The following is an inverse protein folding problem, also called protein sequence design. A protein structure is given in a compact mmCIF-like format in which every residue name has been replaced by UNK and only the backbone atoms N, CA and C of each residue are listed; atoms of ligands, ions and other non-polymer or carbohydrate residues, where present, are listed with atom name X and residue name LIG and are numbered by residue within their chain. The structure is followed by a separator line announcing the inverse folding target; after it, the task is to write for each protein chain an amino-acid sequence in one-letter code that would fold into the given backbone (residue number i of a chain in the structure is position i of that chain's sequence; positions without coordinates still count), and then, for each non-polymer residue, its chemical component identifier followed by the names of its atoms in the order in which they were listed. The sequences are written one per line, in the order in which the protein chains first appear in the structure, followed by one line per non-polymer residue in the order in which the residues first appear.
data_IF_155545411453
#
_entry.id   IF_155545411453
#
_cell.length_a   1.000
_cell.length_b   1.000
_cell.length_c   1.000
_cell.angle_alpha   90.00
_cell.angle_beta   90.00
_cell.angle_gamma   90.00
#
_symmetry.space_group_name_H-M   'P 1'
#
loop_
_entity.id
_entity.type
_entity.pdbx_description
1 polymer ?
#
# COMPACT_ATOMS: atom_id res chain seq x y z
N UNK A 1 36.36 -11.21 8.19
CA UNK A 1 36.10 -12.63 8.83
C UNK A 1 34.85 -12.40 8.52
N UNK A 2 33.97 -13.40 9.92
CA UNK A 2 32.61 -13.72 10.00
C UNK A 2 32.10 -12.98 10.75
N UNK A 3 32.63 -11.92 11.12
CA UNK A 3 31.70 -10.76 12.33
C UNK A 3 31.67 -9.75 11.29
N UNK A 4 32.15 -9.20 9.95
CA UNK A 4 31.84 -8.28 8.48
C UNK A 4 30.49 -9.12 8.09
N UNK A 5 30.49 -10.31 7.82
CA UNK A 5 29.58 -11.04 7.13
C UNK A 5 28.69 -11.05 8.05
N UNK A 6 28.61 -11.50 8.87
CA UNK A 6 27.26 -11.03 9.89
C UNK A 6 26.49 -9.57 9.66
N UNK A 7 27.29 -8.71 10.25
CA UNK A 7 27.13 -7.05 10.25
C UNK A 7 26.71 -6.64 8.57
N UNK A 8 27.31 -7.42 7.61
CA UNK A 8 26.57 -7.05 6.14
C UNK A 8 24.88 -7.93 5.96
N UNK A 9 25.32 -9.08 6.33
CA UNK A 9 23.59 -9.84 6.16
C UNK A 9 22.47 -9.33 7.29
N UNK A 10 22.81 -8.27 8.67
CA UNK A 10 22.55 -8.17 9.64
C UNK A 10 21.85 -6.74 8.68
N UNK A 11 22.60 -5.87 7.94
CA UNK A 11 21.62 -4.78 7.18
C UNK A 11 21.04 -4.96 6.17
N UNK A 12 21.19 -6.30 5.28
CA UNK A 12 20.44 -6.69 4.47
C UNK A 12 18.87 -6.85 4.88
N UNK A 13 19.13 -7.45 5.64
CA UNK A 13 17.66 -8.29 6.47
C UNK A 13 17.29 -6.97 7.40
N UNK A 14 18.12 -5.74 7.53
CA UNK A 14 17.17 -4.61 7.92
C UNK A 14 16.50 -3.86 6.57
N UNK A 15 17.23 -3.60 5.39
CA UNK A 15 16.65 -3.12 4.13
C UNK A 15 15.43 -3.96 4.14
N UNK A 16 15.77 -5.23 4.11
CA UNK A 16 14.56 -6.36 3.31
C UNK A 16 12.95 -5.55 4.33
N UNK A 17 13.69 -5.98 5.68
CA UNK A 17 12.29 -5.24 6.71
C UNK A 17 11.81 -4.25 6.22
N UNK A 18 12.71 -3.40 5.71
CA UNK A 18 12.02 -1.91 5.89
C UNK A 18 11.33 -1.91 4.15
N UNK A 19 11.87 -1.84 3.31
CA UNK A 19 11.05 -2.25 1.75
C UNK A 19 9.98 -2.96 1.89
N UNK A 20 10.06 -3.97 2.76
CA UNK A 20 8.66 -5.21 3.55
C UNK A 20 7.49 -4.60 4.11
N UNK A 21 7.80 -3.71 4.79
CA UNK A 21 7.21 -2.57 5.93
C UNK A 21 6.17 -1.54 4.65
N UNK A 22 7.29 -0.86 3.61
CA UNK A 22 7.08 0.12 3.10
C UNK A 22 6.01 -0.63 2.05
N UNK A 23 6.30 -1.75 1.47
CA UNK A 23 4.99 -2.20 0.14
C UNK A 23 4.19 -2.62 0.93
N UNK A 24 3.74 -3.44 2.58
CA UNK A 24 2.55 -3.27 3.34
C UNK A 24 1.98 -1.92 3.33
N UNK A 25 2.45 -0.87 3.54
CA UNK A 25 1.78 0.57 3.22
C UNK A 25 1.00 0.77 2.44
N UNK A 26 1.60 0.85 1.12
CA UNK A 26 1.24 1.29 -0.53
C UNK A 26 -0.08 -0.02 -0.18
N UNK A 27 -0.10 -1.29 -0.13
CA UNK A 27 -0.90 -2.32 -0.31
C UNK A 27 -2.50 -1.97 0.77
N UNK A 28 -1.88 -1.47 1.38
CA UNK A 28 -3.24 -1.43 2.97
C UNK A 28 -3.86 -0.48 2.49
N UNK A 29 -2.50 0.57 2.10
CA UNK A 29 -3.64 2.03 1.24
C UNK A 29 -4.26 1.99 -0.01
N UNK A 30 -3.72 0.86 -0.88
CA UNK A 30 -4.53 0.72 -1.87
C UNK A 30 -5.91 -0.04 -1.48
N UNK A 31 -5.70 -1.04 -0.78
CA UNK A 31 -7.33 -1.38 0.08
C UNK A 31 -8.17 -0.95 0.33
N UNK A 32 -7.82 0.52 1.06
CA UNK A 32 -8.91 1.60 1.64
C UNK A 32 -9.21 1.92 0.50
N UNK A 33 -8.89 2.23 -0.70
CA UNK A 33 -8.82 3.36 -1.84
C UNK A 33 -9.98 2.52 -2.55
N UNK A 34 -9.67 1.34 -2.78
CA UNK A 34 -10.88 0.42 -3.78
C UNK A 34 -11.95 0.17 -2.78
N UNK A 35 -11.66 -0.13 -1.20
CA UNK A 35 -12.97 -0.24 -0.27
C UNK A 35 -13.84 1.27 -0.48
N UNK A 36 -13.16 2.49 -0.33
CA UNK A 36 -13.85 3.29 -0.23
C UNK A 36 -14.63 4.28 -1.98
N UNK A 37 -13.98 4.28 -2.63
CA UNK A 37 -14.06 4.60 -4.40
C UNK A 37 -14.67 3.49 -4.69
N UNK A 38 -14.89 2.06 -4.59
CA UNK A 38 -15.91 1.18 -5.15
C UNK A 38 -16.27 0.27 -4.86
N UNK A 39 -16.04 -0.02 -3.02
CA UNK A 39 -17.37 -0.87 -2.91
C UNK A 39 -18.44 -0.07 -1.84
N UNK A 40 -18.04 1.20 -1.44
CA UNK A 40 -19.14 2.18 -0.99
C UNK A 40 -20.05 2.22 -1.67
N UNK A 41 -19.44 2.84 -2.83
CA UNK A 41 -20.21 3.74 -4.00
C UNK A 41 -21.21 2.87 -5.00
N UNK A 42 -20.50 1.74 -5.45
CA UNK A 42 -21.22 0.57 -5.98
C UNK A 42 -22.48 -0.06 -5.97
N UNK A 43 -23.32 0.74 -7.40
CA UNK A 43 -24.55 0.63 -7.54
C UNK A 43 -24.93 -0.62 -7.97
N UNK A 44 -24.28 -1.46 -8.75
CA UNK A 44 -24.48 -2.64 -9.71
C UNK A 44 -23.77 -4.06 -8.53
N UNK A 45 -24.93 -5.29 -8.93
CA UNK A 45 -23.83 -5.99 -8.01
C UNK A 45 -22.24 -6.94 -8.85
N UNK A 46 -22.54 -6.71 -10.15
CA UNK A 46 -20.73 -7.27 -11.27
C UNK A 46 -19.70 -5.98 -10.47
N UNK A 47 -20.03 -4.39 -10.22
CA UNK A 47 -18.77 -3.99 -9.67
C UNK A 47 -18.52 -3.84 -8.35
N UNK A 48 -19.40 -4.25 -7.86
CA UNK A 48 -19.56 -4.98 -6.41
C UNK A 48 -18.03 -6.49 -6.13
N UNK A 49 -19.39 -7.30 -6.70
CA UNK A 49 -18.05 -8.39 -7.08
C UNK A 49 -16.86 -8.53 -7.18
N UNK A 50 -16.45 -7.45 -8.41
CA UNK A 50 -15.15 -7.12 -8.81
C UNK A 50 -14.27 -5.99 -7.54
N UNK A 51 -14.90 -5.42 -7.05
CA UNK A 51 -13.98 -4.40 -6.21
C UNK A 51 -13.59 -5.43 -4.90
N UNK A 52 -14.68 -6.57 -5.03
CA UNK A 52 -14.05 -7.51 -3.82
C UNK A 52 -12.89 -8.57 -4.04
N UNK A 53 -12.88 -9.26 -5.10
CA UNK A 53 -11.92 -9.77 -5.73
C UNK A 53 -10.19 -9.18 -6.08
N UNK A 54 -10.41 -7.51 -6.13
CA UNK A 54 -8.89 -6.52 -6.03
C UNK A 54 -8.76 -7.06 -4.43
N UNK A 55 -9.70 -6.81 -3.65
CA UNK A 55 -9.69 -6.52 -2.25
C UNK A 55 -9.28 -8.23 -1.96
N UNK A 56 -9.59 -9.40 -2.42
CA UNK A 56 -8.92 -10.63 -1.82
C UNK A 56 -7.41 -10.51 -2.70
N UNK A 57 -7.30 -10.21 -3.79
CA UNK A 57 -5.96 -10.07 -4.41
C UNK A 57 -5.11 -9.46 -3.90
N UNK A 58 -5.32 -8.29 -2.93
CA UNK A 58 -4.21 -7.29 -2.00
C UNK A 58 -4.23 -8.47 -0.67
N UNK A 59 -5.03 -8.90 0.00
CA UNK A 59 -5.34 -9.87 0.50
C UNK A 59 -4.06 -10.48 0.99
N UNK A 60 -4.37 -11.10 -0.36
CA UNK A 60 -2.80 -12.45 -0.67
C UNK A 60 -1.85 -11.30 -0.41
N UNK A 61 -1.29 -10.38 -1.12
CA UNK A 61 0.01 -9.62 -1.28
C UNK A 61 0.23 -9.49 0.00
N UNK A 62 -0.50 -8.96 0.86
CA UNK A 62 -1.12 -8.31 2.33
C UNK A 62 0.40 -9.95 3.19
N UNK A 63 -0.36 -10.92 2.66
CA UNK A 63 0.12 -12.18 3.81
C UNK A 63 1.46 -12.65 3.51
N UNK A 64 1.54 -12.11 2.01
CA UNK A 64 2.87 -12.94 1.49
C UNK A 64 3.99 -12.03 2.41
N UNK A 65 3.78 -10.62 2.19
CA UNK A 65 4.58 -9.41 2.98
C UNK A 65 4.58 -9.77 4.58
N UNK A 66 3.40 -9.54 5.11
CA UNK A 66 4.15 -10.44 6.37
C UNK A 66 4.60 -11.65 6.98
N UNK A 67 4.49 -12.49 5.76
CA UNK A 67 5.15 -13.95 5.99
C UNK A 67 6.81 -13.33 5.64
N UNK A 68 7.43 -12.65 4.70
CA UNK A 68 9.10 -12.11 4.40
C UNK A 68 9.14 -11.00 5.48
N UNK A 69 8.42 -10.35 5.72
CA UNK A 69 8.59 -9.43 7.25
C UNK A 69 9.36 -9.96 8.40
N UNK A 70 8.30 -10.82 8.76
CA UNK A 70 8.55 -12.46 10.33
C UNK A 70 10.16 -12.73 10.08
N UNK A 71 9.85 -13.36 8.71
CA UNK A 71 11.23 -14.18 8.31
C UNK A 71 12.54 -13.04 8.72
N UNK A 72 12.23 -12.20 8.15
CA UNK A 72 13.30 -11.16 8.11
C UNK A 72 13.67 -11.37 9.27
N UNK A 73 12.74 -10.68 10.36
CA UNK A 73 12.59 -9.89 11.75
C UNK A 73 13.40 -11.70 12.70
N UNK A 74 13.17 -12.93 12.09
CA UNK A 74 13.91 -13.95 12.68
C UNK A 74 15.18 -14.15 12.60
N UNK A 75 15.67 -13.73 11.49
CA UNK A 75 17.28 -13.73 11.19
C UNK A 75 17.68 -12.47 11.38
N UNK A 76 17.27 -11.24 12.03
CA UNK A 76 17.67 -10.77 12.76
C UNK A 76 17.79 -10.71 14.10
N UNK A 77 16.85 -11.62 14.69
CA UNK A 77 16.90 -11.94 16.36
C UNK A 77 17.76 -13.31 15.79
N UNK A 78 18.40 -14.02 15.40
CA UNK A 78 19.37 -15.24 15.18
C UNK A 78 20.91 -14.36 14.96
N UNK A 79 20.48 -13.50 14.41
CA UNK A 79 22.15 -13.00 14.18
C UNK A 79 22.27 -12.28 15.62
N UNK A 80 21.77 -12.00 16.65
CA UNK A 80 22.16 -10.88 17.51
C UNK A 80 21.96 -9.46 17.76
N UNK A 81 20.78 -9.09 16.75
CA UNK A 81 20.30 -7.47 16.56
C UNK A 81 19.90 -6.80 18.07
N UNK A 82 20.57 -6.21 18.16
CA UNK A 82 20.43 -5.08 20.05
C UNK A 82 18.71 -5.05 20.03
N UNK A 83 18.42 -4.98 21.35
CA UNK A 83 17.11 -5.21 21.98
C UNK A 83 16.18 -3.98 21.56
N UNK A 84 17.07 -2.75 21.60
CA UNK A 84 17.08 -1.37 20.73
C UNK A 84 16.33 -1.38 19.52
N UNK A 85 17.51 -1.75 18.59
CA UNK A 85 16.94 -1.64 17.02
C UNK A 85 15.51 -2.36 17.06
N UNK A 86 15.74 -4.05 17.72
CA UNK A 86 14.73 -5.02 17.85
C UNK A 86 13.35 -4.41 18.50
N UNK A 87 13.46 -3.49 18.99
CA UNK A 87 12.50 -2.52 19.36
C UNK A 87 11.60 -1.97 18.77
N UNK A 88 11.68 -1.52 17.55
CA UNK A 88 11.55 -1.31 16.53
C UNK A 88 10.68 -1.94 15.28
N UNK A 89 11.23 -3.28 15.54
CA UNK A 89 10.78 -4.44 14.13
C UNK A 89 9.88 -4.77 15.16
N UNK A 90 9.23 -4.91 15.56
CA UNK A 90 7.94 -5.57 16.26
C UNK A 90 7.27 -6.71 15.22
N UNK A 91 7.04 -7.84 16.15
CA UNK A 91 6.25 -8.78 15.65
C UNK A 91 4.92 -8.44 14.81
N UNK A 92 4.56 -8.96 13.65
CA UNK A 92 3.80 -8.21 12.29
C UNK A 92 2.48 -9.70 13.08
N UNK A 93 1.13 -8.93 13.45
CA UNK A 93 0.02 -9.65 13.74
C UNK A 93 -1.34 -9.60 12.86
N UNK A 94 -1.88 -10.35 12.60
CA UNK A 94 -2.72 -10.27 11.93
C UNK A 94 -4.12 -9.07 12.64
N UNK A 95 -4.23 -8.76 13.57
CA UNK A 95 -4.86 -7.90 14.10
C UNK A 95 -4.18 -6.45 14.09
N UNK A 96 -2.86 -6.45 13.58
CA UNK A 96 -2.53 -5.02 13.36
C UNK A 96 -3.01 -4.78 12.07
N UNK A 97 -3.15 -5.98 11.02
CA UNK A 97 -3.64 -5.36 9.38
C UNK A 97 -4.90 -5.01 9.56
N UNK A 98 -5.90 -5.75 10.63
CA UNK A 98 -7.43 -6.09 10.36
C UNK A 98 -7.35 -4.62 10.95
N UNK A 99 -6.79 -3.63 12.01
CA UNK A 99 -7.21 -2.52 12.58
C UNK A 99 -7.21 -1.54 11.76
N UNK A 100 -6.61 -1.95 10.63
CA UNK A 100 -6.43 -0.65 9.59
C UNK A 100 -7.23 -0.27 8.53
N UNK A 101 -8.37 -1.33 8.56
CA UNK A 101 -9.19 -1.52 7.24
C UNK A 101 -10.32 -0.38 8.02
N UNK A 102 -10.06 -0.67 9.45
CA UNK A 102 -10.86 0.02 10.25
C UNK A 102 -10.92 1.46 10.14
N UNK A 103 -9.45 1.97 10.44
CA UNK A 103 -8.97 3.22 10.31
C UNK A 103 -9.07 3.89 9.48
N UNK A 104 -9.11 3.12 7.92
CA UNK A 104 -9.55 3.71 6.64
C UNK A 104 -10.91 3.56 6.33
N UNK A 105 -11.71 2.87 6.47
CA UNK A 105 -13.23 2.65 6.40
C UNK A 105 -14.02 4.11 6.53
N UNK A 106 -13.29 4.14 8.22
CA UNK A 106 -14.63 5.61 9.00
C UNK A 106 -13.84 6.95 8.87
N UNK A 107 -14.65 7.94 8.43
CA UNK A 107 -14.00 9.10 7.86
C UNK A 107 -13.62 9.62 9.41
N UNK A 108 -12.11 10.32 9.05
CA UNK A 108 -11.26 10.28 9.92
C UNK A 108 -11.87 11.60 11.48
N UNK A 109 -13.35 11.31 11.38
CA UNK A 109 -14.31 11.77 12.75
C UNK A 109 -14.07 11.16 13.72
N UNK A 110 -13.56 10.96 14.93
CA UNK A 110 -14.00 10.50 16.27
C UNK A 110 -12.58 9.48 16.64
N UNK A 111 -11.49 9.46 16.04
CA UNK A 111 -10.43 8.49 16.35
C UNK A 111 -9.05 9.12 16.75
N UNK A 112 -9.37 10.05 18.07
CA UNK A 112 -8.03 10.94 18.34
C UNK A 112 -7.25 10.27 19.43
N UNK A 113 -7.73 8.48 19.48
CA UNK A 113 -7.42 7.61 21.16
C UNK A 113 -7.04 6.91 20.25
N UNK A 114 -7.25 5.64 19.44
CA UNK A 114 -7.22 4.31 19.08
C UNK A 114 -5.20 4.78 18.53
N UNK A 115 -4.80 4.53 19.59
CA UNK A 115 -3.23 4.20 19.23
C UNK A 115 -2.66 3.12 17.93
N UNK A 116 -2.26 4.11 16.59
CA UNK A 116 -2.24 3.47 15.80
C UNK A 116 -1.31 2.37 15.66
N UNK A 117 -1.25 1.27 15.28
CA UNK A 117 -0.20 0.10 15.42
C UNK A 117 1.03 0.75 15.00
N UNK A 118 1.86 0.14 15.30
CA UNK A 118 3.58 0.09 15.82
C UNK A 118 4.06 0.30 14.54
N UNK A 119 3.48 -0.49 13.10
CA UNK A 119 3.60 -0.38 12.18
C UNK A 119 3.53 0.75 11.51
N UNK A 120 2.78 1.68 12.11
CA UNK A 120 2.60 3.62 11.09
C UNK A 120 3.63 4.49 12.10
N UNK A 121 4.34 3.39 13.29
CA UNK A 121 5.11 4.74 13.91
C UNK A 121 6.32 4.33 13.57
N UNK A 122 6.78 3.56 12.87
CA UNK A 122 8.52 3.60 12.19
C UNK A 122 8.65 4.22 10.87
N UNK A 123 9.20 5.49 11.63
CA UNK A 123 9.99 6.13 10.85
C UNK A 123 11.19 5.13 9.97
N UNK A 124 10.88 4.83 9.18
CA UNK A 124 12.05 4.34 8.08
C UNK A 124 13.03 5.41 7.68
N UNK A 125 14.13 5.17 8.39
CA UNK A 125 15.30 6.18 8.49
C UNK A 125 16.09 5.52 7.24
N UNK A 126 16.04 6.02 6.18
CA UNK A 126 16.55 6.12 4.88
C UNK A 126 16.77 7.18 3.86
N UNK A 127 17.82 7.74 4.41
CA UNK A 127 18.59 9.13 3.35
C UNK A 127 17.65 9.47 2.16
N UNK A 128 16.40 9.95 1.96
CA UNK A 128 15.86 10.85 1.38
C UNK A 128 15.40 11.77 2.25
N UNK A 129 15.11 13.27 2.76
CA UNK A 129 14.30 14.28 2.89
C UNK A 129 13.48 13.81 3.29
N UNK A 130 12.69 13.72 4.98
CA UNK A 130 12.22 13.22 5.29
C UNK A 130 10.82 13.22 4.98
N UNK A 131 9.90 12.64 3.88
CA UNK A 131 8.96 12.16 3.49
C UNK A 131 8.62 11.48 4.41
N UNK A 132 7.05 11.99 5.15
CA UNK A 132 6.14 10.99 5.64
C UNK A 132 5.58 9.75 5.02
N UNK A 133 5.58 8.90 5.45
CA UNK A 133 4.52 7.83 4.35
C UNK A 133 3.83 8.15 4.21
N UNK A 134 2.51 9.04 4.63
CA UNK A 134 1.13 9.36 4.38
C UNK A 134 1.55 10.47 3.22
N UNK A 135 3.19 10.77 3.26
CA UNK A 135 2.85 11.94 2.00
C UNK A 135 3.06 11.35 0.98
N UNK A 136 4.24 10.24 0.92
CA UNK A 136 4.12 9.58 -0.21
C UNK A 136 2.74 8.43 -0.72
N UNK A 137 1.85 8.31 0.14
CA UNK A 137 0.38 7.45 -0.37
C UNK A 137 -0.18 8.67 -0.76
N UNK A 138 -0.63 9.86 -0.48
CA UNK A 138 -1.22 10.53 -0.86
C UNK A 138 -0.45 11.21 -2.36
N UNK A 139 0.53 11.62 -2.52
CA UNK A 139 0.96 11.16 -3.84
C UNK A 139 0.91 10.22 -4.64
N UNK A 140 0.82 9.05 -4.31
CA UNK A 140 0.67 7.96 -5.40
C UNK A 140 -0.54 8.03 -5.73
N UNK A 141 -1.53 8.04 -4.87
CA UNK A 141 -3.13 8.22 -5.04
C UNK A 141 -3.55 9.21 -5.77
N UNK A 142 -2.78 10.61 -6.11
CA UNK A 142 -3.35 11.96 -6.53
C UNK A 142 -2.64 11.43 -8.18
N UNK A 143 -1.25 10.82 -7.95
CA UNK A 143 -0.92 10.34 -8.92
C UNK A 143 -1.67 8.98 -10.03
N UNK A 144 -2.45 8.32 -9.43
CA UNK A 144 -3.76 7.22 -9.93
C UNK A 144 -4.35 7.87 -9.97
N UNK A 145 -5.04 9.27 -9.43
CA UNK A 145 -6.20 9.70 -9.85
C UNK A 145 -5.98 10.48 -11.14
N UNK A 146 -4.76 11.01 -11.58
CA UNK A 146 -4.94 11.85 -12.39
C UNK A 146 -4.73 11.22 -13.57
N UNK A 147 -3.27 10.09 -13.34
CA UNK A 147 -3.93 9.17 -14.75
C UNK A 147 -4.84 8.31 -15.47
N UNK A 148 -5.97 8.49 -14.07
CA UNK A 148 -7.05 8.12 -14.65
C UNK A 148 -8.12 9.10 -15.13
N UNK A 149 -8.01 10.73 -14.59
CA UNK A 149 -8.09 11.42 -15.31
C UNK A 149 -7.88 11.76 -17.15
N UNK A 150 -6.66 11.72 -16.70
CA UNK A 150 -5.80 11.57 -18.39
C UNK A 150 -6.42 11.14 -19.46
N UNK A 151 -6.84 9.59 -18.96
CA UNK A 151 -7.02 7.98 -19.97
C UNK A 151 -8.73 9.32 -20.04
N UNK A 152 -9.49 9.49 -18.67
CA UNK A 152 -10.69 10.01 -19.25
C UNK A 152 -10.86 11.50 -20.44
N UNK A 153 -9.58 11.95 -20.25
CA UNK A 153 -9.50 13.25 -21.70
C UNK A 153 -8.89 12.69 -22.66
N UNK A 154 -8.44 11.74 -22.93
CA UNK A 154 -8.04 11.19 -23.75
C UNK A 154 -9.15 10.57 -25.02
N UNK A 155 -9.85 9.67 -24.02
CA UNK A 155 -10.49 8.58 -24.58
C UNK A 155 -11.87 9.42 -24.89
N UNK A 156 -12.38 10.59 -24.26
CA UNK A 156 -13.71 11.44 -24.60
C UNK A 156 -12.74 12.36 -26.08
N UNK A 157 -11.59 12.71 -26.50
CA UNK A 157 -10.90 13.27 -27.87
C UNK A 157 -11.17 11.99 -28.77
N UNK A 158 -10.80 10.48 -28.79
CA UNK A 158 -10.94 9.64 -29.07
C UNK A 158 -12.44 9.47 -29.84
N UNK A 159 -13.40 9.40 -28.69
CA UNK A 159 -14.84 9.14 -29.14
C UNK A 159 -15.47 10.23 -29.79
N UNK A 160 -15.12 11.71 -29.44
CA UNK A 160 -15.05 12.23 -30.45
C UNK A 160 -14.64 12.52 -31.87
N UNK A 161 -13.41 12.28 -32.19
CA UNK A 161 -13.22 11.84 -33.49
C UNK A 161 -13.29 10.60 -34.08
N UNK A 162 -13.90 9.58 -33.16
CA UNK A 162 -14.40 8.10 -33.84
C UNK A 162 -15.57 8.60 -34.29
N UNK A 163 -16.75 9.31 -33.76
CA UNK A 163 -17.63 9.79 -34.21
C UNK A 163 -17.81 10.76 -35.55
N UNK A 164 -17.24 11.51 -36.01
CA UNK A 164 -16.94 12.32 -36.90
C UNK A 164 -16.30 11.52 -37.80
N UNK A 165 -15.93 10.90 -38.03
CA UNK A 165 -15.82 9.54 -38.62
C UNK A 165 -16.15 8.64 -39.13
N UNK A 166 -17.21 8.18 -38.61
CA UNK A 166 -18.89 7.58 -38.61
C UNK A 166 -19.91 8.31 -39.39
N UNK A 167 -20.02 9.68 -38.99
CA UNK A 167 -20.51 10.64 -39.47
C UNK A 167 -20.20 10.91 -41.28
N UNK A 168 -19.03 11.10 -41.26
CA UNK A 168 -18.24 10.95 -42.85
C UNK A 168 -18.51 9.92 -43.25
N UNK A 169 -17.95 8.66 -42.83
CA UNK A 169 -18.21 7.18 -43.50
C UNK A 169 -19.36 6.91 -44.19
N UNK A 170 -20.74 7.71 -43.73
CA UNK A 170 -22.13 7.62 -44.47
C UNK A 170 -22.62 8.45 -44.95
N UNK A 171 -21.34 9.63 -45.37
CA UNK A 171 -21.73 10.66 -46.26
C UNK A 171 -21.18 10.25 -47.41
N UNK A 172 -20.41 9.33 -47.66
CA UNK A 172 -19.66 9.24 -49.11
C UNK A 172 -20.61 7.16 -48.88
#
# INVERSE_FOLDING_TARGET
GLQNLAEMELKLHTSQANDVLHGLHLMLADKAAVFQGVVHTAKSYSTKTWAWDMIHAINVSVKKQDMIYNQCRDAMVALGMGADILGHYQELHKEDLAMQTAAFSQNAQEHHGTHLPWLWSINVPWDTESKSWMSEFYHIHWLQAKSVKDCWEEEEELIISEFQWAISFFRF
#
